data_IF_774991008315
#
_entry.id   IF_774991008315
#
_cell.length_a   1.000
_cell.length_b   1.000
_cell.length_c   1.000
_cell.angle_alpha   90.00
_cell.angle_beta   90.00
_cell.angle_gamma   90.00
#
_symmetry.space_group_name_H-M   'P 1'
#
loop_
_entity.id
_entity.type
_entity.pdbx_description
1 polymer ?
#
# COMPACT_ATOMS: atom_id res chain seq x y z
N UNK A 1 -0.17 24.95 10.72
CA UNK A 1 -1.36 24.20 11.18
C UNK A 1 -0.63 22.77 10.82
N UNK A 2 -0.58 21.63 11.63
CA UNK A 2 -0.32 20.45 11.64
C UNK A 2 -0.42 20.19 10.31
N UNK A 3 0.55 19.98 9.38
CA UNK A 3 0.61 19.23 7.83
C UNK A 3 0.07 17.93 7.94
N UNK A 4 -1.06 18.11 7.00
CA UNK A 4 -1.81 17.33 7.03
C UNK A 4 -0.55 15.45 6.42
N UNK A 5 -1.30 14.69 6.89
CA UNK A 5 0.26 13.66 6.78
C UNK A 5 0.18 13.12 5.82
N UNK A 6 1.16 12.90 5.33
CA UNK A 6 1.60 12.79 3.34
C UNK A 6 0.79 11.66 3.70
N UNK A 7 -0.12 11.06 2.63
CA UNK A 7 -0.56 9.48 2.49
C UNK A 7 -0.25 9.45 1.19
N UNK A 8 0.01 7.99 0.44
CA UNK A 8 1.00 7.41 -0.79
C UNK A 8 -0.23 7.64 -1.88
N UNK A 9 -1.44 7.13 -1.46
CA UNK A 9 -2.59 7.88 -2.38
C UNK A 9 -4.03 8.77 -1.87
N UNK A 10 -4.33 9.46 -2.52
CA UNK A 10 -5.51 9.97 -2.25
C UNK A 10 -6.69 10.22 -2.80
N UNK A 11 -8.11 10.09 -2.70
CA UNK A 11 -9.22 10.04 -3.37
C UNK A 11 -10.09 10.81 -3.12
N UNK A 12 -10.91 11.05 -4.41
CA UNK A 12 -12.19 12.12 -4.09
C UNK A 12 -12.96 11.58 -5.30
N UNK A 13 -14.30 10.62 -4.97
CA UNK A 13 -14.99 9.52 -5.55
C UNK A 13 -14.17 9.08 -6.87
N UNK A 14 -13.91 9.13 -7.69
CA UNK A 14 -13.25 8.12 -8.93
C UNK A 14 -11.76 9.10 -9.33
N UNK A 15 -11.83 10.44 -8.97
CA UNK A 15 -10.61 10.88 -8.94
C UNK A 15 -9.41 10.21 -8.04
N UNK A 16 -8.06 9.79 -8.54
CA UNK A 16 -7.05 9.03 -7.65
C UNK A 16 -5.93 9.72 -7.97
N UNK A 17 -5.32 10.02 -7.04
CA UNK A 17 -4.12 10.82 -7.04
C UNK A 17 -2.89 10.11 -6.34
N UNK A 18 -1.47 9.24 -6.74
CA UNK A 18 -0.69 8.80 -6.12
C UNK A 18 0.56 10.42 -5.71
N UNK A 19 1.32 10.67 -4.99
CA UNK A 19 2.82 10.96 -4.13
C UNK A 19 3.85 10.65 -5.51
N UNK A 20 4.39 11.12 -6.29
CA UNK A 20 5.40 10.88 -6.62
C UNK A 20 6.59 10.27 -6.04
N UNK A 21 6.81 9.07 -5.52
CA UNK A 21 8.23 8.65 -4.57
C UNK A 21 9.39 8.86 -5.18
N UNK A 22 9.49 9.31 -6.91
CA UNK A 22 10.57 9.19 -7.25
C UNK A 22 11.43 10.63 -7.34
N UNK A 23 10.42 11.86 -6.48
CA UNK A 23 10.52 13.27 -6.39
C UNK A 23 10.86 13.50 -4.78
N UNK A 24 10.72 12.73 -3.83
CA UNK A 24 10.83 12.61 -2.45
C UNK A 24 12.39 12.36 -2.38
N UNK A 25 12.62 13.54 -1.21
CA UNK A 25 12.02 14.05 -0.56
C UNK A 25 11.77 15.58 -1.13
N UNK A 26 12.86 15.91 -2.01
CA UNK A 26 12.82 17.37 -2.41
C UNK A 26 11.40 17.73 -2.86
N UNK A 27 10.74 16.95 -3.48
CA UNK A 27 9.42 17.50 -4.24
C UNK A 27 8.14 16.69 -3.30
N UNK A 28 7.64 17.53 -2.90
CA UNK A 28 5.85 16.48 -2.79
C UNK A 28 5.20 16.89 -4.12
N UNK A 29 5.10 16.15 -4.90
CA UNK A 29 4.40 16.32 -5.93
C UNK A 29 3.17 15.31 -6.20
N UNK A 30 1.58 15.40 -6.51
CA UNK A 30 1.03 14.27 -6.66
C UNK A 30 0.50 14.44 -8.00
N UNK A 31 0.48 12.93 -8.51
CA UNK A 31 0.00 12.66 -10.27
C UNK A 31 -1.45 12.23 -10.07
N UNK A 32 -2.02 12.80 -10.74
CA UNK A 32 -3.84 12.18 -11.03
C UNK A 32 -3.49 10.51 -12.34
N UNK A 33 -4.15 9.49 -11.81
CA UNK A 33 -3.93 8.70 -12.29
C UNK A 33 -5.75 8.11 -13.08
N UNK A 34 -5.24 8.43 -14.18
CA UNK A 34 -6.55 8.24 -15.10
C UNK A 34 -7.09 7.26 -15.47
N UNK A 35 -6.50 6.39 -15.89
CA UNK A 35 -6.50 5.22 -16.15
C UNK A 35 -5.55 3.74 -15.99
N UNK A 36 -6.12 2.76 -16.71
CA UNK A 36 -5.77 1.62 -15.88
C UNK A 36 -3.99 1.43 -16.56
N UNK A 37 -3.94 1.98 -17.66
CA UNK A 37 -2.25 2.53 -18.19
C UNK A 37 -1.39 3.03 -17.16
N UNK A 38 -2.30 4.67 -16.81
CA UNK A 38 -1.64 5.25 -15.78
C UNK A 38 -1.23 4.57 -14.74
N UNK A 39 -1.87 3.82 -13.87
CA UNK A 39 -1.88 2.63 -12.85
C UNK A 39 -0.40 1.67 -12.61
N UNK A 40 -0.95 1.28 -14.00
CA UNK A 40 0.22 0.45 -14.74
C UNK A 40 1.51 0.74 -14.28
N UNK A 41 1.65 1.80 -15.23
CA UNK A 41 3.22 2.73 -15.49
C UNK A 41 3.85 3.04 -14.15
N UNK A 42 2.71 4.03 -13.37
CA UNK A 42 2.90 4.41 -11.81
C UNK A 42 3.72 3.25 -11.23
N UNK A 43 3.10 2.09 -11.09
CA UNK A 43 3.45 0.88 -10.43
C UNK A 43 4.84 0.56 -11.01
N UNK A 44 4.98 0.24 -11.83
CA UNK A 44 6.32 -0.27 -12.81
C UNK A 44 7.38 0.09 -12.48
N UNK A 45 7.53 1.90 -12.93
CA UNK A 45 8.10 2.76 -13.01
C UNK A 45 8.60 3.50 -11.50
N UNK A 46 7.86 2.81 -10.31
CA UNK A 46 8.25 3.30 -9.02
C UNK A 46 7.82 4.19 -8.47
N UNK A 47 6.74 5.28 -9.38
CA UNK A 47 6.09 6.27 -8.75
C UNK A 47 5.52 6.16 -7.54
N UNK A 48 4.61 4.96 -7.40
CA UNK A 48 4.06 4.09 -6.37
C UNK A 48 5.04 2.80 -6.13
N UNK A 49 5.17 2.50 -4.54
CA UNK A 49 6.22 1.41 -4.07
C UNK A 49 5.65 1.12 -2.92
N UNK A 50 6.13 -0.12 -2.71
CA UNK A 50 5.29 -0.92 -1.59
C UNK A 50 4.22 -1.69 -1.75
N UNK A 51 4.08 -2.86 -1.12
CA UNK A 51 3.35 -3.92 -1.79
C UNK A 51 1.94 -3.50 -1.26
N UNK A 52 1.45 -3.49 0.10
CA UNK A 52 0.15 -2.73 -0.23
C UNK A 52 -0.63 -1.45 -0.89
N UNK A 53 0.41 -0.45 -0.84
CA UNK A 53 0.11 0.46 -1.84
C UNK A 53 -0.09 0.23 -2.87
N UNK A 54 0.75 -0.65 -3.78
CA UNK A 54 0.79 -0.80 -5.12
C UNK A 54 -0.59 -1.69 -5.59
N UNK A 55 -0.88 -2.17 -4.15
CA UNK A 55 -2.51 -3.18 -4.80
C UNK A 55 -3.83 -2.58 -4.27
N UNK A 56 -3.36 -1.63 -3.35
CA UNK A 56 -4.60 -0.29 -3.66
C UNK A 56 -4.60 0.34 -4.24
N UNK A 57 -3.81 0.63 -5.12
CA UNK A 57 -3.80 1.48 -7.04
C UNK A 57 -4.38 0.89 -7.54
N UNK A 58 -3.72 -0.41 -8.00
CA UNK A 58 -4.38 -1.40 -8.89
C UNK A 58 -5.69 -1.56 -9.02
N UNK A 59 -6.55 -1.94 -7.64
CA UNK A 59 -7.85 -2.50 -6.93
C UNK A 59 -8.59 -0.53 -7.51
N UNK A 60 -8.13 0.33 -6.96
CA UNK A 60 -9.00 1.74 -6.82
C UNK A 60 -9.21 2.36 -8.19
N UNK A 61 -7.83 1.74 -9.27
CA UNK A 61 -8.00 2.15 -10.89
C UNK A 61 -8.93 1.21 -11.77
N UNK A 62 -8.61 -0.11 -11.01
CA UNK A 62 -9.66 -1.24 -11.84
C UNK A 62 -11.45 -0.63 -11.57
N UNK A 63 -11.31 -0.14 -9.91
CA UNK A 63 -12.95 0.26 -9.70
C UNK A 63 -12.97 1.58 -10.52
N UNK A 64 -12.38 2.49 -10.98
CA UNK A 64 -12.64 3.57 -11.41
C UNK A 64 -13.18 3.39 -12.85
N UNK A 65 -12.47 2.41 -13.94
CA UNK A 65 -12.81 1.76 -15.11
C UNK A 65 -13.83 1.10 -15.19
N UNK A 66 -14.35 0.46 -13.97
CA UNK A 66 -15.93 -0.24 -14.44
C UNK A 66 -16.76 0.57 -13.75
N UNK A 67 -16.28 1.54 -12.52
CA UNK A 67 -17.56 2.53 -12.42
C UNK A 67 -18.02 3.90 -13.22
N UNK A 68 -16.59 4.40 -14.89
CA UNK A 68 -17.18 4.82 -15.41
C UNK A 68 -17.85 4.13 -16.90
N UNK A 69 -17.58 2.32 -16.93
CA UNK A 69 -18.39 1.64 -17.96
C UNK A 69 -19.60 1.79 -17.20
N UNK A 70 -20.33 1.67 -15.76
CA UNK A 70 -21.75 1.73 -15.62
C UNK A 70 -22.42 3.32 -15.13
N UNK A 71 -21.79 3.77 -15.46
CA UNK A 71 -22.06 5.54 -15.57
C UNK A 71 -22.06 5.91 -17.32
N UNK A 72 -21.43 5.04 -18.03
CA UNK A 72 -21.42 5.04 -19.66
C UNK A 72 -22.23 3.92 -20.49
N UNK A 73 -22.70 3.21 -19.70
CA UNK A 73 -23.75 1.78 -19.68
C UNK A 73 -22.55 1.31 -21.54
N UNK A 74 -21.51 0.92 -20.96
CA UNK A 74 -20.49 0.09 -22.08
C UNK A 74 -20.94 -0.96 -22.33
N UNK A 75 -20.62 -1.45 -23.26
CA UNK A 75 -21.01 -3.06 -24.16
C UNK A 75 -20.78 -4.15 -23.05
N UNK A 76 -19.50 -4.26 -22.60
CA UNK A 76 -19.09 -5.21 -21.91
C UNK A 76 -20.01 -5.55 -20.75
N UNK A 77 -20.99 -4.82 -20.44
CA UNK A 77 -21.85 -4.59 -19.48
C UNK A 77 -23.55 -5.48 -19.96
N UNK A 78 -23.34 -5.67 -21.09
CA UNK A 78 -24.20 -6.55 -22.21
C UNK A 78 -24.79 -7.78 -21.29
N UNK A 79 -23.48 -8.74 -21.01
CA UNK A 79 -23.54 -9.87 -20.67
C UNK A 79 -22.30 -10.42 -19.49
N UNK A 80 -22.47 -11.01 -18.74
CA UNK A 80 -21.44 -11.87 -18.07
C UNK A 80 -20.32 -12.40 -18.71
N UNK A 81 -20.11 -12.93 -20.03
CA UNK A 81 -19.51 -13.51 -20.83
C UNK A 81 -18.53 -11.95 -21.49
N UNK A 82 -19.03 -10.62 -21.96
CA UNK A 82 -18.71 -9.61 -22.45
C UNK A 82 -17.85 -8.73 -21.03
N UNK A 83 -18.47 -8.74 -19.78
CA UNK A 83 -17.81 -8.13 -18.92
C UNK A 83 -16.59 -9.01 -18.34
N UNK A 84 -16.29 -10.69 -18.39
CA UNK A 84 -15.27 -11.49 -18.50
C UNK A 84 -14.03 -11.11 -19.04
N UNK A 85 -14.53 -10.81 -20.57
CA UNK A 85 -13.60 -10.86 -21.44
C UNK A 85 -13.33 -9.43 -21.22
N UNK A 86 -13.91 -8.71 -20.86
CA UNK A 86 -13.33 -6.65 -20.56
C UNK A 86 -12.35 -7.27 -19.11
N UNK A 87 -12.38 -7.67 -18.09
CA UNK A 87 -11.99 -7.71 -16.36
C UNK A 87 -10.49 -8.12 -16.74
N UNK A 88 -10.71 -9.88 -17.52
CA UNK A 88 -9.79 -10.92 -17.26
C UNK A 88 -8.30 -10.12 -17.61
N UNK A 89 -8.42 -9.66 -19.02
CA UNK A 89 -6.81 -8.83 -19.52
C UNK A 89 -6.81 -7.72 -18.92
N UNK A 90 -7.40 -7.06 -18.42
CA UNK A 90 -6.86 -5.92 -16.65
C UNK A 90 -6.08 -6.52 -15.87
N UNK A 91 -7.25 -7.19 -15.31
CA UNK A 91 -6.56 -7.54 -14.28
C UNK A 91 -4.75 -8.35 -14.62
N UNK A 92 -5.19 -9.45 -15.56
CA UNK A 92 -3.50 -9.60 -15.93
C UNK A 92 -2.77 -8.77 -16.61
N UNK A 93 -2.96 -7.59 -16.95
CA UNK A 93 -2.37 -6.72 -16.95
C UNK A 93 -1.25 -6.02 -16.21
N UNK A 94 -2.84 -5.68 -15.05
CA UNK A 94 -1.89 -4.67 -13.58
C UNK A 94 -1.07 -5.67 -13.03
N UNK A 95 -1.42 -6.73 -13.19
CA UNK A 95 -0.36 -7.98 -12.20
C UNK A 95 1.08 -7.58 -13.21
N UNK A 96 1.29 -7.53 -14.53
CA UNK A 96 3.00 -7.61 -14.79
C UNK A 96 3.17 -5.89 -14.67
N UNK A 97 2.84 -5.23 -14.07
CA UNK A 97 3.55 -3.85 -13.67
C UNK A 97 4.51 -4.91 -12.54
N UNK A 98 4.66 -5.25 -11.28
CA UNK A 98 5.08 -5.76 -10.41
C UNK A 98 4.60 -7.55 -10.12
N UNK A 99 4.93 -8.31 -10.65
CA UNK A 99 4.34 -9.82 -10.06
C UNK A 99 5.25 -10.10 -8.99
N UNK A 100 6.38 -9.44 -8.19
CA UNK A 100 6.82 -10.22 -7.29
C UNK A 100 6.01 -9.36 -5.58
N UNK A 101 5.05 -8.15 -6.10
CA UNK A 101 4.20 -7.92 -4.82
C UNK A 101 3.74 -8.59 -4.82
N UNK A 102 3.73 -9.79 -3.63
CA UNK A 102 2.27 -10.70 -3.22
C UNK A 102 0.79 -9.68 -2.68
N UNK A 103 0.60 -8.98 -2.68
CA UNK A 103 -0.33 -7.91 -1.71
C UNK A 103 -1.16 -7.46 -3.15
N UNK A 104 -0.39 -7.72 -4.82
CA UNK A 104 -0.94 -7.52 -6.11
C UNK A 104 -1.37 -8.61 -6.34
N UNK A 105 -0.65 -9.64 -6.39
CA UNK A 105 -1.01 -10.91 -6.83
C UNK A 105 -2.54 -11.61 -6.02
N UNK A 106 -2.69 -11.03 -4.56
CA UNK A 106 -3.49 -11.57 -3.85
C UNK A 106 -4.99 -10.87 -4.21
N UNK A 107 -5.04 -9.03 -4.12
CA UNK A 107 -5.96 -8.39 -4.76
C UNK A 107 -6.50 -8.59 -6.16
N UNK A 108 -5.58 -9.14 -7.33
CA UNK A 108 -5.98 -9.75 -8.78
C UNK A 108 -6.70 -11.28 -8.23
N UNK A 109 -6.45 -12.05 -7.62
CA UNK A 109 -6.95 -13.35 -7.46
C UNK A 109 -8.13 -13.27 -6.42
N UNK A 110 -8.33 -12.66 -5.57
CA UNK A 110 -9.49 -12.02 -5.10
C UNK A 110 -11.02 -11.59 -5.61
N UNK A 111 -10.15 -10.98 -6.75
CA UNK A 111 -10.87 -9.85 -8.14
C UNK A 111 -11.51 -10.87 -8.72
N UNK A 112 -10.63 -11.96 -9.14
CA UNK A 112 -10.76 -12.80 -10.21
C UNK A 112 -11.68 -14.39 -9.81
N UNK A 113 -11.63 -14.36 -8.04
CA UNK A 113 -12.83 -15.12 -7.38
C UNK A 113 -14.02 -14.04 -7.33
N UNK A 114 -13.89 -13.15 -7.45
CA UNK A 114 -15.74 -12.68 -7.16
C UNK A 114 -16.25 -12.92 -8.54
N UNK A 115 -15.63 -12.07 -9.67
CA UNK A 115 -16.12 -12.52 -11.12
C UNK A 115 -16.39 -13.63 -11.38
N UNK A 116 -15.73 -15.06 -11.08
CA UNK A 116 -16.03 -16.48 -11.45
C UNK A 116 -17.22 -16.68 -10.66
N UNK A 117 -17.24 -16.63 -9.34
CA UNK A 117 -17.89 -17.24 -8.54
C UNK A 117 -19.43 -16.94 -8.12
N UNK A 118 -19.42 -15.56 -9.25
CA UNK A 118 -20.70 -13.96 -9.69
C UNK A 118 -21.90 -14.76 -10.81
N UNK A 119 -20.19 -14.81 -12.11
CA UNK A 119 -20.69 -15.62 -12.91
C UNK A 119 -21.45 -17.17 -12.77
N UNK A 120 -20.56 -17.98 -11.91
CA UNK A 120 -20.92 -19.39 -11.61
C UNK A 120 -22.61 -19.32 -10.75
N UNK A 121 -23.01 -18.07 -10.06
CA UNK A 121 -24.12 -18.00 -9.27
C UNK A 121 -25.54 -17.38 -10.52
N UNK A 122 -25.01 -17.04 -11.86
CA UNK A 122 -26.00 -17.00 -13.11
C UNK A 122 -26.12 -15.62 -12.33
N UNK A 123 -25.83 -14.50 -11.80
CA UNK A 123 -25.59 -12.99 -11.82
C UNK A 123 -25.50 -12.00 -13.26
N UNK A 124 -26.72 -11.47 -13.35
CA UNK A 124 -25.93 -10.49 -14.25
C UNK A 124 -24.91 -9.72 -14.57
N UNK A 125 -24.78 -9.07 -15.73
CA UNK A 125 -22.80 -8.12 -15.95
C UNK A 125 -22.87 -6.95 -14.88
N UNK A 126 -24.31 -6.16 -14.52
CA UNK A 126 -24.51 -4.93 -13.80
C UNK A 126 -23.84 -5.39 -12.62
N UNK A 127 -24.75 -6.43 -11.94
CA UNK A 127 -24.56 -7.26 -10.43
C UNK A 127 -22.93 -7.34 -10.10
N UNK A 128 -22.67 -8.07 -10.85
CA UNK A 128 -21.15 -8.60 -10.94
C UNK A 128 -20.41 -7.54 -10.86
N UNK A 129 -20.36 -6.23 -11.92
CA UNK A 129 -19.51 -5.33 -12.18
C UNK A 129 -19.74 -4.58 -10.40
N UNK A 130 -20.86 -3.91 -10.22
CA UNK A 130 -21.11 -3.62 -8.47
C UNK A 130 -19.82 -4.23 -7.94
N UNK A 131 -20.25 -5.93 -7.45
CA UNK A 131 -19.50 -6.67 -6.76
C UNK A 131 -18.26 -5.95 -6.77
N UNK A 132 -17.57 -6.34 -7.92
CA UNK A 132 -15.91 -5.94 -8.35
C UNK A 132 -15.76 -4.71 -8.02
N UNK A 133 -16.58 -3.87 -8.26
CA UNK A 133 -15.88 -2.59 -7.55
C UNK A 133 -16.19 -2.05 -5.99
N UNK A 134 -17.00 -3.28 -5.27
CA UNK A 134 -17.10 -3.19 -4.04
C UNK A 134 -15.90 -4.02 -3.51
N UNK A 135 -15.14 -4.92 -4.25
CA UNK A 135 -14.35 -5.90 -3.45
C UNK A 135 -12.91 -4.86 -3.75
N UNK A 136 -13.02 -4.29 -4.90
CA UNK A 136 -11.69 -3.36 -4.90
C UNK A 136 -11.33 -2.54 -3.99
N UNK A 137 -12.67 -1.24 -3.62
CA UNK A 137 -12.43 -0.60 -2.88
C UNK A 137 -11.95 -1.06 -1.32
N UNK A 138 -12.71 -2.33 -0.92
CA UNK A 138 -12.71 -3.38 0.02
C UNK A 138 -10.81 -3.57 0.41
N UNK A 139 -10.64 -3.86 -0.34
CA UNK A 139 -8.83 -3.98 -0.98
C UNK A 139 -8.34 -3.09 -0.76
N UNK A 140 -8.70 -1.48 -1.11
CA UNK A 140 -8.15 -0.31 -0.82
C UNK A 140 -8.20 -0.04 1.48
N UNK A 141 -9.35 -0.11 1.27
CA UNK A 141 -10.07 0.67 2.44
C UNK A 141 -9.38 0.04 3.47
N UNK A 142 -9.82 -1.73 3.29
CA UNK A 142 -8.74 -2.30 4.69
C UNK A 142 -7.38 -2.49 4.69
N UNK A 143 -6.50 -1.45 4.05
CA UNK A 143 -5.58 -2.02 4.23
C UNK A 143 -4.52 -0.80 5.31
N UNK A 144 -4.88 0.41 5.45
CA UNK A 144 -4.87 0.84 6.79
C UNK A 144 -4.73 -0.05 8.36
N UNK A 145 -6.80 -0.19 7.87
CA UNK A 145 -6.96 -1.37 9.51
C UNK A 145 -6.20 -2.44 9.27
N UNK A 146 -5.61 -3.39 8.67
CA UNK A 146 -4.63 -4.48 8.50
C UNK A 146 -3.36 -3.78 9.29
N UNK A 147 -3.08 -2.78 8.17
CA UNK A 147 -1.42 -2.05 9.14
C UNK A 147 -1.45 -1.50 10.84
N UNK A 148 -2.27 -0.73 11.01
CA UNK A 148 -2.36 -0.69 12.21
C UNK A 148 -2.92 -1.77 13.40
N UNK A 149 -3.78 -3.16 12.91
CA UNK A 149 -4.09 -3.95 13.98
C UNK A 149 -2.62 -5.08 13.77
N UNK A 150 -1.58 -4.66 12.43
CA UNK A 150 -0.69 -5.90 12.57
C UNK A 150 0.81 -4.82 13.44
N UNK A 151 1.10 -3.83 13.50
CA UNK A 151 2.13 -3.27 13.99
C UNK A 151 1.59 -3.17 15.36
N UNK A 152 0.11 -2.94 15.96
CA UNK A 152 0.11 -3.54 17.48
C UNK A 152 0.31 -5.01 17.68
N UNK A 153 -0.31 -5.91 16.85
CA UNK A 153 0.12 -7.01 17.46
C UNK A 153 1.97 -7.64 17.49
N UNK A 154 2.11 -6.92 16.55
CA UNK A 154 3.97 -7.38 16.40
C UNK A 154 4.55 -6.04 17.76
N UNK A 155 4.16 -4.95 18.03
CA UNK A 155 4.50 -4.14 19.23
C UNK A 155 4.45 -4.74 20.42
N UNK A 156 2.97 -5.14 20.58
CA UNK A 156 2.97 -5.83 21.94
C UNK A 156 3.43 -7.09 22.24
N UNK A 157 4.09 -8.43 20.77
CA UNK A 157 4.47 -9.55 20.76
C UNK A 157 5.84 -8.78 21.42
N UNK A 158 6.37 -7.96 20.71
CA UNK A 158 7.73 -7.46 20.96
C UNK A 158 8.00 -7.14 22.20
N UNK A 159 7.14 -6.47 23.14
CA UNK A 159 7.55 -5.57 24.42
C UNK A 159 7.23 -7.22 25.22
N UNK A 160 6.50 -8.01 25.16
CA UNK A 160 6.16 -9.06 26.22
C UNK A 160 7.53 -9.96 25.86
N UNK A 161 8.04 -10.01 24.02
CA UNK A 161 8.91 -10.97 24.50
C UNK A 161 10.64 -10.82 24.94
N UNK A 162 10.46 -9.62 25.24
CA UNK A 162 11.70 -9.10 25.76
C UNK A 162 11.37 -8.97 27.19
N UNK A 163 10.34 -8.90 27.95
CA UNK A 163 9.80 -9.31 28.75
C UNK A 163 9.94 -10.57 29.79
N UNK A 164 9.78 -11.23 28.51
CA UNK A 164 10.18 -12.90 29.01
C UNK A 164 11.67 -13.05 28.62
N UNK A 165 12.72 -12.38 27.93
CA UNK A 165 13.76 -12.47 28.22
C UNK A 165 14.21 -11.49 29.29
N UNK A 166 13.72 -11.34 30.03
CA UNK A 166 14.30 -10.35 31.78
C UNK A 166 14.50 -8.65 31.44
N UNK A 167 13.96 -8.31 30.32
CA UNK A 167 14.26 -6.95 30.35
C UNK A 167 12.96 -6.18 30.69
N UNK A 168 12.49 -4.70 30.40
CA UNK A 168 11.62 -3.95 30.89
C UNK A 168 10.45 -4.28 30.04
N UNK A 169 11.12 -4.16 28.31
CA UNK A 169 9.51 -4.60 27.84
C UNK A 169 9.19 -3.08 27.04
N UNK A 170 10.17 -2.15 27.82
CA UNK A 170 10.47 -0.36 27.25
C UNK A 170 11.45 0.12 26.95
N UNK A 171 11.75 1.29 26.48
CA UNK A 171 13.10 1.66 25.70
C UNK A 171 13.47 0.71 24.77
N UNK A 172 12.79 0.21 24.06
CA UNK A 172 13.11 -0.76 22.80
C UNK A 172 14.08 0.09 21.47
N UNK A 173 15.19 -0.79 21.38
CA UNK A 173 15.71 -0.30 19.95
C UNK A 173 15.59 -1.45 18.78
N UNK A 174 15.12 -0.55 17.71
CA UNK A 174 14.47 -1.38 16.51
C UNK A 174 14.87 -0.77 14.91
N UNK A 175 15.72 -1.65 14.76
CA UNK A 175 16.45 -1.73 13.20
C UNK A 175 15.56 -1.86 11.92
N UNK A 176 15.29 -0.96 11.30
CA UNK A 176 14.05 -1.33 9.56
C UNK A 176 15.07 -0.88 8.60
N UNK A 177 14.63 -1.81 7.70
CA UNK A 177 15.28 -1.76 6.27
C UNK A 177 14.05 -1.24 5.33
N UNK A 178 14.65 -0.88 4.24
CA UNK A 178 13.96 -0.01 3.23
C UNK A 178 13.06 1.14 4.11
N UNK A 179 11.64 0.80 3.25
CA UNK A 179 10.89 2.71 3.43
C UNK A 179 9.79 1.28 3.53
N UNK A 180 8.78 1.22 5.05
CA UNK A 180 7.73 0.74 5.46
C UNK A 180 6.37 0.95 5.90
N UNK A 181 6.49 2.47 5.76
CA UNK A 181 5.60 3.46 6.64
C UNK A 181 4.17 3.43 5.78
N UNK A 182 3.87 4.58 5.79
CA UNK A 182 2.04 5.42 5.31
C UNK A 182 2.94 5.81 3.30
N UNK A 183 3.95 5.65 3.50
CA UNK A 183 4.42 5.84 1.74
C UNK A 183 4.36 4.70 1.33
N UNK A 184 4.67 3.56 1.68
CA UNK A 184 4.58 2.27 1.16
C UNK A 184 3.20 1.36 1.51
N UNK A 185 2.77 1.84 1.97
CA UNK A 185 0.99 1.48 2.07
C UNK A 185 -0.10 2.59 1.75
N UNK A 186 -1.06 1.95 1.87
CA UNK A 186 -2.30 3.38 2.19
C UNK A 186 -2.02 4.29 3.58
N UNK A 187 -1.51 4.21 4.49
CA UNK A 187 -1.57 4.42 5.77
C UNK A 187 -0.82 3.73 6.71
N UNK A 188 -0.22 4.61 7.59
CA UNK A 188 0.17 3.88 9.07
C UNK A 188 1.78 3.24 8.97
N UNK A 189 1.81 2.27 7.67
CA UNK A 189 3.07 1.32 7.43
C UNK A 189 2.79 -0.11 8.00
N UNK A 190 3.86 -0.83 7.82
CA UNK A 190 3.84 -1.92 8.22
C UNK A 190 5.16 -2.39 9.19
N UNK A 191 6.27 -2.83 8.83
CA UNK A 191 7.35 -2.57 9.91
C UNK A 191 7.88 -1.16 10.83
N UNK A 192 7.19 -0.23 9.61
CA UNK A 192 7.37 1.32 10.28
C UNK A 192 6.28 1.60 11.18
N UNK A 193 5.06 1.09 10.83
CA UNK A 193 4.32 1.21 11.20
C UNK A 193 4.37 0.65 12.99
N UNK A 194 4.84 -0.67 13.21
CA UNK A 194 5.06 -1.38 14.55
C UNK A 194 5.74 -0.02 14.81
N UNK A 195 7.19 0.37 14.73
CA UNK A 195 7.76 1.31 15.15
C UNK A 195 6.93 2.60 15.64
N UNK A 196 6.16 2.87 15.08
CA UNK A 196 5.04 4.39 14.92
C UNK A 196 3.87 3.96 16.12
N UNK A 197 4.06 2.66 16.36
CA UNK A 197 2.95 2.15 17.52
C UNK A 197 4.02 2.04 18.89
N UNK A 198 5.04 1.78 18.90
CA UNK A 198 5.64 1.49 20.27
C UNK A 198 6.31 2.69 20.33
N UNK A 199 6.65 4.13 19.79
CA UNK A 199 6.52 5.09 19.38
C UNK A 199 5.45 5.48 20.36
N UNK A 200 4.08 5.96 19.75
CA UNK A 200 2.64 6.31 19.84
C UNK A 200 2.31 5.94 21.90
N UNK A 201 3.17 4.09 21.88
CA UNK A 201 2.76 4.08 22.96
C UNK A 201 3.59 3.70 24.54
N UNK A 202 4.74 4.69 24.44
CA UNK A 202 5.92 5.04 24.87
C UNK A 202 6.52 3.87 24.73
N UNK A 203 6.79 2.57 24.09
CA UNK A 203 7.72 1.72 24.75
C UNK A 203 9.03 1.75 23.67
N UNK A 204 9.30 2.73 22.78
CA UNK A 204 10.20 2.61 21.93
C UNK A 204 11.46 3.74 22.35
N UNK A 205 12.72 3.12 22.68
CA UNK A 205 13.80 3.52 22.98
C UNK A 205 14.58 4.91 21.80
N UNK A 206 14.38 4.16 20.59
CA UNK A 206 15.42 4.61 19.50
C UNK A 206 14.96 3.56 18.35
N UNK A 207 14.42 4.06 16.99
CA UNK A 207 14.64 3.48 16.35
C UNK A 207 16.20 3.40 15.17
N UNK A 208 16.02 2.50 14.51
CA UNK A 208 17.38 3.00 13.23
C UNK A 208 16.43 2.50 12.26
N UNK A 209 17.48 3.02 11.29
CA UNK A 209 16.71 3.36 9.54
C UNK A 209 17.95 2.62 8.59
N UNK A 210 18.49 1.63 7.84
CA UNK A 210 19.50 1.82 6.95
C UNK A 210 18.71 2.58 5.60
N UNK A 211 20.57 3.07 4.67
CA UNK A 211 20.12 4.26 3.65
C UNK A 211 19.11 3.39 2.57
N UNK A 212 19.38 1.68 2.28
CA UNK A 212 18.68 1.05 1.25
C UNK A 212 18.98 1.66 -0.39
N UNK A 213 20.68 0.95 -0.39
CA UNK A 213 21.07 1.47 -1.84
C UNK A 213 20.15 0.61 -3.10
N UNK A 214 19.99 0.00 -3.81
CA UNK A 214 20.31 1.62 -4.50
C UNK A 214 19.38 2.88 -4.66
N UNK A 215 18.22 2.63 -4.71
CA UNK A 215 17.17 3.39 -4.87
C UNK A 215 16.97 4.25 -3.37
N UNK A 216 17.77 3.99 -2.35
CA UNK A 216 17.62 4.84 -1.37
C UNK A 216 17.00 4.60 -0.22
N UNK A 217 15.57 4.16 -0.39
CA UNK A 217 14.50 4.42 0.73
C UNK A 217 14.23 4.40 1.58
N UNK A 218 15.52 4.60 2.69
CA UNK A 218 15.14 4.77 3.85
C UNK A 218 15.82 5.75 3.88
N UNK A 219 16.87 6.80 3.39
CA UNK A 219 17.61 7.57 3.75
C UNK A 219 16.17 8.85 2.56
N UNK A 220 15.56 8.33 1.88
CA UNK A 220 14.65 9.79 1.19
C UNK A 220 13.10 9.44 1.57
N UNK A 221 13.03 8.43 2.03
CA UNK A 221 11.16 7.84 2.52
C UNK A 221 10.72 8.15 3.93
N UNK A 222 12.08 7.40 4.69
CA UNK A 222 11.78 7.32 6.16
C UNK A 222 12.37 8.52 6.58
N UNK A 223 13.52 8.87 6.37
CA UNK A 223 13.74 10.09 6.91
C UNK A 223 13.00 11.08 7.13
N UNK A 224 12.59 11.63 5.51
CA UNK A 224 11.39 12.08 5.26
C UNK A 224 9.91 12.34 5.98
N UNK A 225 9.57 11.18 6.31
CA UNK A 225 8.64 10.50 7.00
C UNK A 225 8.78 11.15 8.45
N UNK A 226 10.15 11.25 8.74
CA UNK A 226 10.13 11.03 10.13
C UNK A 226 10.91 12.65 10.82
N UNK A 227 11.29 13.28 9.47
CA UNK A 227 11.35 14.52 10.06
C UNK A 227 10.46 16.00 10.01
N UNK A 228 8.95 14.87 9.78
CA UNK A 228 7.63 15.68 9.55
C UNK A 228 6.90 15.11 10.55
N UNK A 229 7.42 14.35 11.43
CA UNK A 229 7.14 13.35 12.59
C UNK A 229 7.50 13.78 13.98
N UNK A 230 6.60 13.46 15.20
CA UNK A 230 7.45 13.76 16.72
C UNK A 230 8.61 12.86 17.11
N UNK A 231 9.08 12.08 16.31
CA UNK A 231 9.79 10.81 16.79
C UNK A 231 11.37 10.70 17.19
N UNK A 232 12.01 10.65 18.03
CA UNK A 232 13.85 10.95 18.34
C UNK A 232 14.29 9.53 17.36
N UNK A 233 14.82 9.48 16.48
CA UNK A 233 15.57 8.51 15.10
C UNK A 233 16.54 8.91 14.80
N UNK A 234 17.59 7.48 14.55
CA UNK A 234 19.00 7.85 14.39
C UNK A 234 19.41 6.67 13.12
N UNK A 235 20.19 7.64 12.16
CA UNK A 235 20.25 6.80 10.79
C UNK A 235 21.51 5.94 10.92
N UNK A 236 21.45 5.14 10.29
CA UNK A 236 22.36 4.09 9.85
C UNK A 236 22.71 3.70 8.77
N UNK A 237 23.96 3.88 7.73
CA UNK A 237 24.64 3.47 6.67
C UNK A 237 24.32 1.50 6.21
N UNK A 238 24.20 1.86 5.27
CA UNK A 238 23.82 0.52 4.85
C UNK A 238 25.57 -0.17 4.24
N UNK A 239 26.81 0.30 4.86
CA UNK A 239 28.19 0.01 4.62
C UNK A 239 28.33 -0.67 5.54
N UNK A 240 27.84 -1.26 6.47
CA UNK A 240 28.17 -1.89 7.82
C UNK A 240 27.48 -3.24 7.67
N UNK A 241 27.85 -4.16 6.63
CA UNK A 241 28.15 -5.44 6.80
C UNK A 241 28.63 -5.73 8.48
N UNK A 242 27.86 -6.18 9.43
CA UNK A 242 28.72 -6.72 10.82
C UNK A 242 29.30 -7.68 10.29
N UNK A 243 30.40 -7.71 9.71
CA UNK A 243 31.63 -8.86 9.32
C UNK A 243 33.12 -8.08 9.08
N UNK A 244 33.35 -8.05 10.04
CA UNK A 244 35.16 -7.89 10.15
C UNK A 244 35.28 -8.49 11.65
#
# INVERSE_FOLDING_TARGET
>A
APMKALTSIRTDGDKIEIVDQLLLPHTTQYIEVKTIEDAHSAIKTMRIRGAPAIASLAALAFAADLSSGLQTSADYLMSPEALKAHVEPILAYLYTARPTAVNLGTAIRELTAVLESRIKAGKDAKTICEALIATAHRVADEDVGRNKQMAQLGGDWLAERRQKNGASGEGLNVLTVCNTGSLATSGYGTALGLITYLHETGKLGTAFFTQTAPYHQGSRCDAWMLAHGSTRLTVYCQTDRAGA
#
